data_IF_263078901304
#
_entry.id   IF_263078901304
#
_cell.length_a   1.000
_cell.length_b   1.000
_cell.length_c   1.000
_cell.angle_alpha   90.00
_cell.angle_beta   90.00
_cell.angle_gamma   90.00
#
_symmetry.space_group_name_H-M   'P 1'
#
loop_
_entity.id
_entity.type
_entity.pdbx_description
1 polymer ?
#
# COMPACT_ATOMS: atom_id res chain seq x y z
N UNK A 1 -11.50 9.00 -6.01
CA UNK A 1 -11.60 8.24 -5.06
C UNK A 1 -10.64 7.00 -5.24
N UNK A 2 -10.42 6.27 -4.23
CA UNK A 2 -8.89 5.66 -4.38
C UNK A 2 -9.41 4.50 -4.98
N UNK A 3 -8.31 3.97 -5.91
CA UNK A 3 -8.34 2.75 -6.78
C UNK A 3 -6.98 1.77 -6.65
N UNK A 4 -7.28 0.87 -6.85
CA UNK A 4 -6.56 -0.44 -6.35
C UNK A 4 -5.57 -0.46 -7.72
N UNK A 5 -4.22 -0.12 -7.40
CA UNK A 5 -3.13 0.21 -8.30
C UNK A 5 -2.66 -0.91 -8.75
N UNK A 6 -2.00 -1.52 -7.45
CA UNK A 6 -1.32 -3.25 -7.87
C UNK A 6 -1.93 -4.07 -6.58
N UNK A 7 -1.65 -5.03 -6.53
CA UNK A 7 -1.92 -6.25 -5.36
C UNK A 7 -0.75 -7.22 -5.14
N UNK A 8 0.01 -7.20 -4.48
CA UNK A 8 1.46 -7.73 -4.34
C UNK A 8 0.85 -9.40 -4.00
N UNK A 9 1.83 -10.62 -4.51
CA UNK A 9 1.83 -12.01 -4.47
C UNK A 9 3.47 -12.11 -3.77
N UNK A 10 3.97 -12.89 -3.02
CA UNK A 10 3.40 -13.39 -2.06
C UNK A 10 2.56 -12.38 -0.66
N UNK A 11 1.73 -13.08 0.45
CA UNK A 11 0.98 -12.33 1.26
C UNK A 11 1.91 -11.91 2.15
N UNK A 12 1.97 -10.74 2.92
CA UNK A 12 2.85 -10.35 4.12
C UNK A 12 2.42 -10.83 5.56
N UNK A 13 3.42 -11.77 6.34
CA UNK A 13 3.31 -11.79 7.47
C UNK A 13 3.47 -11.30 8.65
N UNK A 14 3.22 -10.83 9.54
CA UNK A 14 3.81 -9.64 10.95
C UNK A 14 4.10 -10.86 11.65
N UNK A 15 4.79 -10.19 12.79
CA UNK A 15 5.65 -11.18 13.88
C UNK A 15 4.78 -11.54 15.11
N UNK A 16 3.38 -11.60 14.90
CA UNK A 16 2.50 -12.63 15.49
C UNK A 16 2.25 -13.22 14.80
N UNK A 17 1.93 -13.52 13.40
CA UNK A 17 1.59 -14.68 12.52
C UNK A 17 0.53 -14.14 11.65
N UNK A 18 0.09 -12.96 11.80
CA UNK A 18 -1.36 -12.67 11.09
C UNK A 18 -1.01 -11.97 9.69
N UNK A 19 -1.99 -12.68 8.73
CA UNK A 19 -0.91 -12.86 7.71
C UNK A 19 -2.07 -11.22 6.75
N UNK A 20 -1.27 -10.68 5.69
CA UNK A 20 -1.93 -9.81 5.30
C UNK A 20 -2.36 -10.07 3.69
N UNK A 21 -2.84 -9.26 3.03
CA UNK A 21 -2.85 -9.12 1.59
C UNK A 21 -2.18 -7.87 1.70
N UNK A 22 -1.06 -7.42 0.88
CA UNK A 22 -0.70 -5.73 1.02
C UNK A 22 -1.10 -5.03 -1.09
N UNK A 23 -1.41 -3.82 -0.93
CA UNK A 23 -1.90 -3.74 -1.90
C UNK A 23 -1.35 -2.41 -2.06
N UNK A 24 -1.50 -1.56 -3.13
CA UNK A 24 -0.93 0.20 -3.72
C UNK A 24 -1.92 0.55 -3.94
N UNK A 25 -2.37 1.63 -3.47
CA UNK A 25 -3.61 2.61 -3.78
C UNK A 25 -3.55 3.72 -4.15
N UNK A 26 -4.06 4.23 -4.88
CA UNK A 26 -4.00 5.73 -5.42
C UNK A 26 -5.35 6.77 -5.57
N UNK A 27 -4.88 7.79 -5.68
CA UNK A 27 -5.91 8.87 -5.94
C UNK A 27 -5.59 10.23 -6.88
N UNK A 28 -6.15 10.53 -7.56
CA UNK A 28 -5.57 11.69 -7.86
C UNK A 28 -5.85 12.72 -7.66
N UNK A 29 -5.35 14.02 -7.23
CA UNK A 29 -5.15 14.83 -6.40
C UNK A 29 -6.22 16.43 -7.48
N UNK A 30 -6.60 17.00 -6.60
CA UNK A 30 -7.62 18.33 -7.49
C UNK A 30 -6.22 19.01 -8.27
N UNK A 31 -4.96 18.79 -8.05
CA UNK A 31 -4.12 19.62 -9.09
C UNK A 31 -3.48 18.63 -10.19
N UNK A 32 -4.01 17.25 -10.36
CA UNK A 32 -4.30 16.14 -11.22
C UNK A 32 -2.88 15.39 -10.88
N UNK A 33 -2.11 15.40 -10.21
CA UNK A 33 -1.01 14.42 -9.09
C UNK A 33 -1.76 13.39 -9.01
N UNK A 34 -0.85 12.36 -9.19
CA UNK A 34 -1.64 11.47 -8.06
C UNK A 34 -0.37 11.41 -7.41
N UNK A 35 -1.60 10.24 -5.90
CA UNK A 35 -0.92 10.44 -4.82
C UNK A 35 -1.24 8.95 -4.58
N UNK A 36 -0.07 7.90 -3.99
CA UNK A 36 -0.10 6.74 -3.59
C UNK A 36 0.55 6.06 -2.30
N UNK A 37 -0.10 5.18 -1.75
CA UNK A 37 0.04 4.45 -0.38
C UNK A 37 -0.25 3.40 -0.43
N UNK A 38 0.10 2.47 0.98
CA UNK A 38 -0.45 0.90 1.01
C UNK A 38 -1.22 0.31 2.05
N UNK A 39 -1.74 -0.35 1.54
CA UNK A 39 -2.53 -1.19 2.37
C UNK A 39 -2.57 -2.19 2.94
N UNK A 40 -2.74 -2.26 4.06
CA UNK A 40 -2.50 -4.39 4.22
C UNK A 40 -3.89 -4.95 5.05
N UNK A 41 -4.34 -5.45 4.34
CA UNK A 41 -5.67 -5.67 4.50
C UNK A 41 -5.30 -7.46 5.13
N UNK A 42 -5.88 -7.50 6.29
CA UNK A 42 -5.66 -9.20 7.21
C UNK A 42 -6.79 -9.82 6.32
N UNK A 43 -6.20 -11.21 6.22
CA UNK A 43 -6.72 -11.93 5.28
C UNK A 43 -8.03 -12.77 6.42
N UNK A 44 -7.66 -12.52 7.78
CA UNK A 44 -8.58 -12.55 9.41
C UNK A 44 -9.87 -11.25 9.18
N UNK A 45 -10.31 -11.00 8.59
CA UNK A 45 -11.87 -10.10 8.58
C UNK A 45 -11.98 -9.39 9.53
N UNK A 46 -12.05 -9.61 11.32
CA UNK A 46 -12.00 -9.15 12.27
C UNK A 46 -10.60 -8.19 12.54
N UNK A 47 -9.73 -7.83 12.49
CA UNK A 47 -8.89 -7.14 12.19
C UNK A 47 -8.63 -6.33 10.98
N UNK A 48 -8.34 -5.11 11.99
CA UNK A 48 -8.51 -3.56 11.33
C UNK A 48 -7.71 -3.79 9.64
N UNK A 49 -7.81 -2.96 8.81
CA UNK A 49 -7.17 -2.70 7.37
C UNK A 49 -6.09 -1.70 8.12
N UNK A 50 -4.79 -1.87 8.01
CA UNK A 50 -3.69 -1.02 7.93
C UNK A 50 -3.24 0.37 7.02
N UNK A 51 -2.85 1.12 7.15
CA UNK A 51 -2.38 2.12 6.05
C UNK A 51 -1.57 2.95 6.26
N UNK A 52 -0.58 2.91 5.30
CA UNK A 52 0.64 3.88 5.63
C UNK A 52 -0.11 5.21 5.18
N UNK A 53 0.54 6.37 5.29
CA UNK A 53 0.46 7.68 5.01
C UNK A 53 0.41 8.02 3.47
N UNK A 54 0.65 8.65 2.73
CA UNK A 54 0.94 9.22 1.45
C UNK A 54 2.81 8.74 1.33
N UNK A 55 2.97 7.60 0.27
CA UNK A 55 4.28 7.03 -0.12
C UNK A 55 5.07 7.72 -0.93
N UNK A 56 3.86 7.86 -2.23
CA UNK A 56 4.57 8.76 -3.00
C UNK A 56 3.52 9.71 -3.49
N UNK A 57 4.48 10.79 -4.72
CA UNK A 57 3.27 11.92 -5.52
C UNK A 57 3.56 11.01 -7.15
N UNK A 58 2.68 11.17 -7.89
CA UNK A 58 3.80 10.58 -9.05
C UNK A 58 2.67 12.17 -10.14
N UNK A 59 3.78 12.27 -11.39
CA UNK A 59 2.27 13.14 -11.94
C UNK A 59 1.31 12.54 -12.60
N UNK A 60 1.02 11.09 -12.78
CA UNK A 60 0.16 10.87 -13.83
C UNK A 60 -0.01 9.22 -13.18
N UNK A 61 -0.81 8.45 -13.46
CA UNK A 61 -1.48 6.96 -13.08
C UNK A 61 -0.36 6.15 -13.59
N UNK A 62 0.28 5.94 -14.95
CA UNK A 62 1.06 5.38 -15.52
C UNK A 62 2.17 5.64 -14.40
N UNK A 63 3.01 6.55 -13.82
CA UNK A 63 4.04 6.88 -13.28
C UNK A 63 3.41 6.44 -12.11
N UNK A 64 2.55 6.29 -11.49
CA UNK A 64 2.14 5.85 -10.26
C UNK A 64 2.37 4.00 -9.99
N UNK A 65 1.87 3.58 -11.41
CA UNK A 65 1.78 2.23 -11.64
C UNK A 65 3.44 1.51 -12.18
N UNK A 66 3.84 2.23 -12.55
CA UNK A 66 5.72 2.11 -12.42
C UNK A 66 6.61 1.87 -11.16
N UNK A 67 5.89 2.97 -10.07
CA UNK A 67 6.33 3.02 -9.12
C UNK A 67 6.11 1.54 -8.29
N UNK A 68 4.65 1.39 -7.85
CA UNK A 68 4.09 0.38 -7.11
C UNK A 68 4.60 -1.15 -7.92
N UNK A 69 4.79 -1.51 -9.29
CA UNK A 69 5.66 -2.29 -9.72
C UNK A 69 6.95 -2.69 -9.41
N UNK A 70 7.63 -1.98 -8.82
CA UNK A 70 9.41 -1.55 -8.22
C UNK A 70 9.50 -1.83 -6.87
N UNK A 71 8.18 -2.29 -6.05
CA UNK A 71 8.36 -2.46 -4.69
C UNK A 71 8.65 -3.75 -4.53
N UNK A 72 9.53 -3.98 -3.68
CA UNK A 72 10.16 -5.11 -3.00
C UNK A 72 9.74 -5.41 -1.85
N UNK A 73 9.87 -6.83 -1.51
CA UNK A 73 9.34 -7.02 0.58
C UNK A 73 9.83 -6.41 1.04
N UNK A 74 10.94 -5.61 1.11
CA UNK A 74 11.67 -5.54 2.40
C UNK A 74 11.46 -4.09 2.09
N UNK A 75 10.36 -3.28 1.61
CA UNK A 75 9.94 -2.05 1.15
C UNK A 75 8.80 -2.23 2.42
N UNK A 76 8.00 -3.13 2.18
CA UNK A 76 7.14 -3.55 2.81
C UNK A 76 6.70 -3.89 4.46
N UNK A 77 8.19 -3.70 4.70
CA UNK A 77 8.21 -4.21 6.18
C UNK A 77 8.57 -2.86 6.73
N UNK A 78 9.11 -2.23 6.20
CA UNK A 78 9.05 -0.81 6.83
C UNK A 78 7.61 0.09 6.36
N UNK A 79 7.12 -0.18 5.42
CA UNK A 79 5.71 0.29 5.75
C UNK A 79 4.75 -0.34 6.60
N UNK A 80 4.71 -1.37 6.69
CA UNK A 80 4.29 -1.94 7.67
C UNK A 80 4.11 -1.37 9.05
N UNK A 81 5.30 -1.24 9.61
CA UNK A 81 5.38 -0.38 10.27
C UNK A 81 5.35 0.73 10.75
N UNK A 82 5.21 1.56 9.72
CA UNK A 82 4.65 3.17 9.56
C UNK A 82 2.95 3.12 10.09
N UNK A 83 2.65 2.19 9.17
CA UNK A 83 1.12 2.17 8.91
C UNK A 83 0.49 1.52 10.65
N UNK A 84 1.14 0.39 11.54
CA UNK A 84 0.81 0.20 12.70
C UNK A 84 0.86 1.30 13.85
N UNK A 85 1.73 2.27 13.36
CA UNK A 85 2.04 2.92 14.69
C UNK A 85 1.07 4.66 14.27
N UNK A 86 0.06 4.12 13.27
CA UNK A 86 -0.35 5.73 13.22
C UNK A 86 -1.76 5.93 14.50
#
# INVERSE_FOLDING_TARGET
MAEMIQQYTPQFQDENGVTYIVMARGEMTAGGTWEGWLEFHPVDKTKAVLRTERETTQPDRAALEYWASGLEPLYFEGAFARARTK
#
